data_IF_475704771686
#
_entry.id   IF_475704771686
#
_cell.length_a   1.000
_cell.length_b   1.000
_cell.length_c   1.000
_cell.angle_alpha   90.00
_cell.angle_beta   90.00
_cell.angle_gamma   90.00
#
_symmetry.space_group_name_H-M   'P 1'
#
loop_
_entity.id
_entity.type
_entity.pdbx_description
1 polymer ?
#
# COMPACT_ATOMS: atom_id res chain seq x y z
N UNK A 1 -26.73 0.82 -57.89
CA UNK A 1 -26.01 1.73 -56.98
C UNK A 1 -25.19 1.04 -55.35
N UNK A 2 -24.28 0.91 -54.81
CA UNK A 2 -23.38 0.46 -54.31
C UNK A 2 -23.26 1.49 -53.56
N UNK A 3 -23.89 1.40 -51.68
CA UNK A 3 -23.18 2.03 -50.47
C UNK A 3 -21.80 1.26 -50.55
N UNK A 4 -20.98 1.97 -50.17
CA UNK A 4 -19.80 1.41 -49.14
C UNK A 4 -19.77 2.07 -48.03
N UNK A 5 -19.78 1.44 -46.92
CA UNK A 5 -19.47 1.78 -45.67
C UNK A 5 -18.06 1.72 -45.32
N UNK A 6 -17.95 2.94 -45.03
CA UNK A 6 -16.02 3.10 -44.37
C UNK A 6 -16.32 2.84 -42.71
N UNK A 7 -15.64 1.92 -42.54
CA UNK A 7 -15.41 1.45 -41.30
C UNK A 7 -14.38 2.43 -40.69
N UNK A 8 -13.96 3.36 -40.05
CA UNK A 8 -12.70 4.21 -39.40
C UNK A 8 -12.42 3.82 -37.90
N UNK A 9 -11.50 2.83 -37.86
CA UNK A 9 -10.99 2.66 -37.37
C UNK A 9 -10.23 3.35 -36.37
N UNK A 10 -10.26 3.92 -35.02
CA UNK A 10 -9.38 4.65 -33.92
C UNK A 10 -8.89 3.62 -33.26
N UNK A 11 -7.27 3.53 -33.76
CA UNK A 11 -6.12 3.10 -32.69
C UNK A 11 -5.77 4.18 -32.18
N UNK A 12 -6.17 3.77 -30.68
CA UNK A 12 -5.42 4.53 -29.42
C UNK A 12 -4.05 4.41 -29.52
N UNK A 13 -3.15 5.37 -29.99
CA UNK A 13 -1.56 5.04 -29.64
C UNK A 13 -1.56 5.36 -28.29
N UNK A 14 -1.56 4.76 -27.78
CA UNK A 14 -0.98 4.95 -25.94
C UNK A 14 0.42 5.42 -26.03
N UNK A 15 0.98 6.49 -26.03
CA UNK A 15 2.19 7.04 -25.59
C UNK A 15 3.16 6.73 -24.22
N UNK A 16 4.19 5.58 -24.37
CA UNK A 16 4.42 5.32 -22.93
C UNK A 16 4.97 6.77 -22.94
N UNK A 17 4.52 7.17 -21.24
CA UNK A 17 5.13 8.36 -20.98
C UNK A 17 6.72 7.54 -19.93
N UNK A 18 7.67 8.49 -20.78
CA UNK A 18 9.15 7.68 -21.19
C UNK A 18 9.28 8.84 -19.46
N UNK A 19 9.76 7.50 -18.05
CA UNK A 19 10.27 8.67 -16.99
C UNK A 19 9.87 7.39 -15.74
N UNK A 20 9.02 6.32 -15.77
CA UNK A 20 8.66 5.61 -14.69
C UNK A 20 8.64 3.52 -15.34
N UNK A 21 9.81 3.10 -15.23
CA UNK A 21 9.61 1.72 -15.88
C UNK A 21 10.46 0.51 -14.88
N UNK A 22 11.42 0.69 -13.94
CA UNK A 22 11.86 -0.36 -13.39
C UNK A 22 11.52 -0.64 -12.04
N UNK A 23 10.71 -0.20 -11.74
CA UNK A 23 9.54 -0.59 -10.44
C UNK A 23 9.16 -1.86 -11.04
N UNK A 24 9.21 -2.99 -9.72
CA UNK A 24 8.21 -3.76 -9.85
C UNK A 24 6.76 -3.55 -9.12
N UNK A 25 5.53 -3.62 -9.82
CA UNK A 25 4.41 -3.41 -9.20
C UNK A 25 4.40 -4.69 -8.43
N UNK A 26 3.65 -4.50 -6.96
CA UNK A 26 2.85 -4.95 -5.81
C UNK A 26 1.56 -5.28 -6.31
N UNK A 27 1.13 -4.29 -5.95
CA UNK A 27 -0.23 -3.56 -5.83
C UNK A 27 -0.83 -2.26 -6.23
N UNK A 28 -1.80 -2.40 -6.82
CA UNK A 28 -2.44 -0.28 -7.24
C UNK A 28 -3.99 -0.64 -7.41
N UNK A 29 -4.48 -1.58 -6.97
CA UNK A 29 -5.98 -1.84 -6.99
C UNK A 29 -6.64 -1.30 -7.89
N UNK A 30 -6.11 -1.26 -9.15
CA UNK A 30 -6.77 -0.64 -10.53
C UNK A 30 -7.24 -1.80 -10.87
N UNK A 31 -7.95 -2.98 -10.86
CA UNK A 31 -8.68 -3.98 -11.08
C UNK A 31 -10.32 -3.69 -10.65
N UNK A 32 -9.88 -2.72 -9.28
CA UNK A 32 -11.40 -2.57 -9.16
C UNK A 32 -11.76 -4.04 -7.82
N UNK A 33 -10.91 -4.57 -7.67
CA UNK A 33 -11.29 -5.88 -7.09
C UNK A 33 -9.68 -6.54 -6.59
N UNK A 34 -9.86 -6.73 -5.22
CA UNK A 34 -9.03 -7.42 -3.91
C UNK A 34 -9.73 -8.14 -3.23
N UNK A 35 -9.19 -9.21 -2.45
CA UNK A 35 -9.02 -10.32 -1.69
C UNK A 35 -8.65 -9.96 -0.55
N UNK A 36 -9.58 -9.94 0.61
CA UNK A 36 -8.36 -9.61 1.45
C UNK A 36 -9.33 -10.31 2.66
N UNK A 37 -8.50 -10.67 3.70
CA UNK A 37 -9.20 -11.22 4.93
C UNK A 37 -8.67 -10.39 5.71
N UNK A 38 -9.58 -10.76 7.44
CA UNK A 38 -9.13 -10.17 8.52
C UNK A 38 -7.68 -10.38 8.91
N UNK A 39 -7.27 -9.71 9.25
CA UNK A 39 -5.20 -9.60 10.00
C UNK A 39 -5.84 -10.33 11.77
N UNK A 40 -5.51 -11.12 11.74
CA UNK A 40 -5.62 -11.58 13.61
C UNK A 40 -7.11 -11.63 14.22
N UNK A 41 -6.63 -10.82 15.60
CA UNK A 41 -7.66 -10.53 16.37
C UNK A 41 -7.64 -8.97 16.40
N UNK A 42 -6.77 -7.81 15.92
CA UNK A 42 -6.86 -6.40 16.06
C UNK A 42 -8.20 -6.09 14.69
N UNK A 43 -8.45 -7.14 14.06
CA UNK A 43 -9.54 -6.25 13.02
C UNK A 43 -10.69 -6.65 14.03
N UNK A 44 -11.21 -5.59 14.48
CA UNK A 44 -12.21 -5.08 15.09
C UNK A 44 -13.47 -4.97 14.32
N UNK A 45 -13.10 -4.44 12.90
CA UNK A 45 -14.36 -3.97 12.29
C UNK A 45 -14.21 -4.42 10.93
N UNK A 46 -14.32 -5.63 11.18
CA UNK A 46 -13.85 -6.99 9.59
C UNK A 46 -14.34 -6.24 8.21
N UNK A 47 -15.56 -5.62 8.33
CA UNK A 47 -16.60 -4.77 7.33
C UNK A 47 -16.28 -3.66 6.45
N UNK A 48 -14.77 -2.95 7.40
CA UNK A 48 -14.80 -1.33 7.72
C UNK A 48 -13.50 -1.24 6.60
N UNK A 49 -14.18 -1.23 5.23
CA UNK A 49 -13.41 -1.74 3.98
C UNK A 49 -13.93 -1.43 2.60
N UNK A 50 -13.34 -0.55 2.10
CA UNK A 50 -14.14 -0.53 0.06
C UNK A 50 -12.60 -0.51 -0.44
N UNK A 51 -12.96 -0.69 -1.78
CA UNK A 51 -11.93 0.18 -3.08
C UNK A 51 -13.15 1.23 -3.51
N UNK A 52 -12.33 2.47 -3.42
CA UNK A 52 -12.58 3.52 -3.93
C UNK A 52 -12.40 4.15 -5.02
N UNK A 53 -13.52 4.94 -5.82
CA UNK A 53 -13.03 5.45 -6.72
C UNK A 53 -12.93 6.98 -7.21
N UNK A 54 -13.26 7.24 -5.63
CA UNK A 54 -13.55 8.92 -5.70
C UNK A 54 -12.29 10.10 -5.37
N UNK A 55 -11.57 8.81 -4.59
CA UNK A 55 -9.78 9.39 -3.54
C UNK A 55 -9.08 8.22 -3.81
N UNK A 56 -8.43 8.31 -5.07
CA UNK A 56 -7.55 7.44 -5.63
C UNK A 56 -6.21 8.46 -5.76
N UNK A 57 -4.92 7.64 -5.78
CA UNK A 57 -3.31 8.32 -6.40
C UNK A 57 -3.33 8.54 -7.76
N UNK A 58 -2.71 9.38 -8.15
CA UNK A 58 -2.73 10.12 -9.06
C UNK A 58 -3.82 10.06 -10.41
N UNK A 59 -3.73 8.77 -11.22
CA UNK A 59 -4.86 8.32 -11.97
C UNK A 59 -4.80 7.02 -12.03
N UNK A 60 -4.57 6.56 -10.82
CA UNK A 60 -5.40 4.97 -11.19
C UNK A 60 -6.81 5.55 -10.44
N UNK A 61 -7.60 4.10 -11.69
CA UNK A 61 -9.11 4.13 -10.92
C UNK A 61 -9.42 3.75 -9.50
N UNK A 62 -9.00 3.48 -8.97
CA UNK A 62 -8.90 3.03 -7.65
C UNK A 62 -8.17 2.60 -6.56
N UNK A 63 -8.58 2.69 -5.33
CA UNK A 63 -7.53 2.60 -4.12
C UNK A 63 -8.28 1.73 -3.11
N UNK A 64 -7.52 1.04 -2.13
CA UNK A 64 -8.24 0.67 -1.36
C UNK A 64 -8.27 1.80 0.01
N UNK A 65 -9.62 1.52 0.52
CA UNK A 65 -9.86 2.51 1.66
C UNK A 65 -10.02 1.79 3.02
N UNK A 66 -9.52 2.29 3.97
CA UNK A 66 -9.91 1.14 5.39
C UNK A 66 -10.66 2.48 5.92
N UNK A 67 -11.53 1.99 6.98
CA UNK A 67 -12.06 2.42 7.93
C UNK A 67 -12.14 2.23 9.27
N UNK A 68 -13.12 2.52 10.09
CA UNK A 68 -13.09 2.13 11.49
C UNK A 68 -11.68 1.28 11.71
N UNK A 69 -11.91 0.92 13.14
CA UNK A 69 -10.94 -0.18 13.45
C UNK A 69 -10.26 -1.54 12.88
N UNK A 70 -9.79 -1.04 11.40
CA UNK A 70 -9.84 -2.35 10.78
C UNK A 70 -8.33 -2.88 10.13
N UNK A 71 -7.91 -3.97 10.18
CA UNK A 71 -7.07 -4.45 9.96
C UNK A 71 -7.00 -5.90 8.31
N UNK A 72 -6.28 -5.46 7.26
CA UNK A 72 -6.63 -6.36 6.10
C UNK A 72 -5.35 -7.42 5.66
N UNK A 73 -5.60 -8.56 5.48
CA UNK A 73 -4.04 -9.07 4.95
C UNK A 73 -4.49 -9.35 3.83
N UNK A 74 -3.49 -9.39 2.80
CA UNK A 74 -3.67 -9.85 1.19
C UNK A 74 -2.64 -10.76 0.93
N UNK A 75 -3.07 -11.59 0.59
CA UNK A 75 -1.67 -12.79 -0.45
C UNK A 75 -1.48 -12.31 -1.31
N UNK A 76 -0.26 -11.76 -1.99
CA UNK A 76 0.45 -11.16 -3.11
C UNK A 76 1.10 -12.56 -3.33
N UNK A 77 1.68 -12.00 -5.19
CA UNK A 77 2.70 -12.80 -5.21
C UNK A 77 4.30 -12.51 -4.74
N UNK A 78 4.51 -13.70 -4.16
CA UNK A 78 6.17 -13.54 -3.25
C UNK A 78 7.24 -13.03 -3.74
N UNK A 79 7.75 -12.21 -3.15
CA UNK A 79 9.07 -11.68 -3.37
C UNK A 79 9.87 -11.78 -2.29
N UNK A 80 11.76 -11.88 -2.90
CA UNK A 80 12.70 -12.21 -2.38
C UNK A 80 13.38 -10.59 -1.85
N UNK A 81 13.29 -10.48 -0.72
CA UNK A 81 13.86 -9.36 0.19
C UNK A 81 15.35 -9.24 -0.17
N UNK A 82 16.54 -8.08 -0.31
CA UNK A 82 17.77 -8.05 0.28
C UNK A 82 18.22 -6.43 1.00
N UNK A 83 19.14 -6.56 1.46
CA UNK A 83 19.40 -5.78 2.09
C UNK A 83 19.20 -3.93 2.13
N UNK A 84 19.51 -3.81 0.20
CA UNK A 84 18.65 -2.82 -0.01
C UNK A 84 17.65 -2.12 -0.77
N UNK A 85 16.56 -3.47 -0.12
CA UNK A 85 15.00 -3.70 -1.01
C UNK A 85 14.49 -2.16 -0.52
N UNK A 86 13.82 -1.52 -1.16
CA UNK A 86 13.01 -0.65 -0.69
C UNK A 86 11.72 -0.26 -1.45
N UNK A 87 10.42 -0.52 -0.90
CA UNK A 87 9.36 -0.25 -1.17
C UNK A 87 8.33 1.02 -1.15
N UNK A 88 8.02 1.49 -2.04
CA UNK A 88 7.28 2.61 -2.41
C UNK A 88 5.97 2.74 -2.13
N UNK A 89 4.98 3.30 -1.21
CA UNK A 89 3.67 3.34 -0.98
C UNK A 89 3.37 4.87 -0.98
N UNK A 90 1.80 4.47 -1.78
CA UNK A 90 1.20 5.99 -1.52
C UNK A 90 0.25 5.73 -0.80
N UNK A 91 -0.14 6.65 0.22
CA UNK A 91 -1.07 6.62 0.66
C UNK A 91 -1.39 8.01 1.80
N UNK A 92 -2.97 8.11 1.07
CA UNK A 92 -3.69 9.12 2.15
C UNK A 92 -4.24 8.95 3.59
N UNK A 93 -4.39 10.10 4.28
CA UNK A 93 -4.39 9.84 5.80
C UNK A 93 -5.34 11.29 5.87
N UNK A 94 -6.64 12.03 6.91
CA UNK A 94 -7.22 12.92 6.82
C UNK A 94 -6.88 13.48 8.06
N UNK A 95 -6.64 12.54 9.29
CA UNK A 95 -6.08 13.09 10.92
C UNK A 95 -5.52 12.19 11.38
N UNK A 96 -5.08 12.52 12.68
CA UNK A 96 -4.11 11.28 13.12
C UNK A 96 -5.61 10.17 13.74
N UNK A 97 -5.55 8.87 13.28
CA UNK A 97 -5.75 7.67 13.74
C UNK A 97 -5.34 7.46 15.23
N UNK A 98 -5.27 6.27 16.08
CA UNK A 98 -4.53 6.14 16.72
C UNK A 98 -3.04 5.42 15.84
N UNK A 99 -2.91 4.37 15.43
CA UNK A 99 -2.11 3.85 14.20
C UNK A 99 -2.16 3.58 12.63
N UNK A 100 -1.71 4.23 11.75
CA UNK A 100 -2.03 4.42 10.43
C UNK A 100 -0.83 2.97 9.82
N UNK A 101 -0.97 2.37 9.22
CA UNK A 101 0.53 1.62 8.42
C UNK A 101 0.17 0.21 7.53
N UNK A 102 1.34 0.17 7.12
CA UNK A 102 1.40 -1.25 6.46
C UNK A 102 2.61 -2.04 6.86
N UNK A 103 2.21 -3.42 6.94
CA UNK A 103 2.57 -4.49 7.33
C UNK A 103 3.38 -5.14 6.22
N UNK A 104 4.45 -5.99 6.33
CA UNK A 104 5.00 -7.07 5.26
C UNK A 104 4.75 -8.32 5.89
N UNK A 105 4.92 -9.38 5.45
CA UNK A 105 4.74 -10.42 5.93
C UNK A 105 5.25 -12.01 5.46
N UNK A 106 6.47 -12.56 6.13
CA UNK A 106 6.89 -13.92 5.22
C UNK A 106 5.82 -15.31 5.74
N UNK A 107 4.60 -14.99 6.28
CA UNK A 107 3.60 -16.06 6.66
C UNK A 107 4.71 -16.87 8.22
N UNK A 108 5.46 -16.11 8.66
CA UNK A 108 6.16 -16.68 10.03
C UNK A 108 6.14 -15.05 11.20
N UNK A 109 6.81 -14.33 10.02
CA UNK A 109 7.26 -13.31 10.73
C UNK A 109 6.50 -11.91 10.38
N UNK A 110 6.37 -10.80 10.67
CA UNK A 110 5.51 -9.28 10.44
C UNK A 110 6.35 -8.44 10.70
N UNK A 111 6.66 -7.54 9.89
CA UNK A 111 7.10 -5.70 10.36
C UNK A 111 6.09 -4.75 9.52
N UNK A 112 6.06 -3.88 10.33
CA UNK A 112 4.59 -3.07 10.45
C UNK A 112 5.76 -1.37 10.73
N UNK A 113 5.17 -0.68 8.94
CA UNK A 113 5.45 0.76 9.28
C UNK A 113 4.42 1.69 9.55
N UNK A 114 4.16 2.08 10.44
CA UNK A 114 3.68 3.47 11.28
C UNK A 114 3.73 4.74 9.95
N UNK A 115 2.86 5.12 9.64
CA UNK A 115 2.63 6.34 8.72
C UNK A 115 2.12 7.55 8.46
N UNK A 116 1.52 7.37 10.02
CA UNK A 116 0.37 8.54 10.87
C UNK A 116 -0.01 7.47 12.21
N UNK A 117 -0.31 8.83 13.03
CA UNK A 117 -1.49 8.23 14.20
C UNK A 117 -0.60 9.03 14.98
N UNK A 118 -0.73 8.93 16.86
CA UNK A 118 -0.69 9.62 17.86
C UNK A 118 -0.37 8.48 19.19
N UNK A 119 -0.86 7.36 19.05
CA UNK A 119 0.29 6.45 19.39
C UNK A 119 1.45 6.22 19.48
N UNK A 120 2.23 5.55 20.74
CA UNK A 120 3.71 4.64 20.23
C UNK A 120 3.13 3.93 19.87
N UNK A 121 3.52 3.31 19.03
CA UNK A 121 3.85 1.62 18.08
C UNK A 121 4.59 1.33 19.00
N UNK A 122 4.46 0.12 18.94
CA UNK A 122 5.47 -1.23 19.70
C UNK A 122 6.45 -1.25 18.91
N UNK A 123 7.99 -0.88 19.49
CA UNK A 123 8.99 -1.25 18.66
C UNK A 123 9.84 -1.84 18.70
N UNK A 124 9.14 -3.24 18.78
CA UNK A 124 9.30 -4.42 18.72
C UNK A 124 8.84 -4.98 17.16
N UNK A 125 7.60 -4.79 16.92
CA UNK A 125 7.13 -4.72 15.60
C UNK A 125 7.08 -3.59 14.54
N UNK A 126 6.55 -2.72 14.99
CA UNK A 126 6.67 -1.40 14.23
C UNK A 126 8.19 -0.49 14.16
N UNK A 127 8.06 0.04 12.74
CA UNK A 127 9.31 1.21 12.55
C UNK A 127 8.26 2.20 12.51
N UNK A 128 8.26 3.26 13.41
CA UNK A 128 7.44 4.77 13.72
C UNK A 128 7.82 5.12 13.07
N UNK A 129 9.40 5.93 12.20
CA UNK A 129 9.97 6.66 11.97
C UNK A 129 9.01 7.80 10.61
N UNK A 130 8.33 7.06 10.23
CA UNK A 130 7.28 7.23 9.18
C UNK A 130 6.23 8.23 9.78
N UNK A 131 5.81 7.72 11.04
CA UNK A 131 4.47 8.55 12.08
C UNK A 131 4.64 9.84 11.87
N UNK A 132 4.00 10.75 11.48
CA UNK A 132 3.42 12.08 11.62
C UNK A 132 4.72 12.86 10.59
N UNK A 133 5.63 12.05 9.81
CA UNK A 133 6.91 12.48 8.86
C UNK A 133 6.23 13.47 7.75
N UNK A 134 4.86 13.24 7.15
CA UNK A 134 3.70 13.48 6.26
C UNK A 134 3.04 14.68 6.85
N UNK A 135 3.00 15.42 5.88
CA UNK A 135 0.96 16.11 6.49
C UNK A 135 -0.23 15.39 5.64
N UNK A 136 -0.93 15.68 6.64
CA UNK A 136 -2.31 14.77 6.34
C UNK A 136 -3.62 15.70 5.41
N UNK A 137 -4.58 14.67 5.19
CA UNK A 137 -5.30 15.60 3.99
C UNK A 137 -4.75 15.94 2.48
N UNK A 138 -3.64 14.88 2.35
CA UNK A 138 -2.87 14.61 0.86
C UNK A 138 -2.18 13.35 0.73
N UNK A 139 -2.11 13.03 -0.75
CA UNK A 139 -1.60 11.49 -0.46
C UNK A 139 -0.02 12.01 -0.47
N UNK A 140 0.66 10.68 0.48
CA UNK A 140 2.10 11.25 0.60
C UNK A 140 2.88 9.68 -0.06
N UNK A 141 3.70 10.14 -1.00
CA UNK A 141 4.87 8.70 -0.80
C UNK A 141 6.29 8.33 0.14
N UNK A 142 5.97 7.04 0.57
CA UNK A 142 6.19 6.48 1.71
C UNK A 142 7.61 5.92 1.06
N UNK A 143 9.03 5.62 1.29
CA UNK A 143 9.78 4.88 1.11
C UNK A 143 10.14 4.45 2.13
N UNK A 144 9.81 3.14 2.22
CA UNK A 144 10.03 1.86 3.34
C UNK A 144 11.45 0.89 3.02
N UNK A 145 12.52 1.09 3.62
CA UNK A 145 13.73 0.59 3.69
C UNK A 145 13.56 -1.31 3.93
N UNK A 146 12.71 -1.90 3.39
CA UNK A 146 11.80 -3.15 4.14
C UNK A 146 13.39 -3.97 4.06
N UNK A 147 14.37 -4.06 3.05
CA UNK A 147 15.50 -4.72 4.08
C UNK A 147 15.91 -4.79 4.71
N UNK A 148 17.20 -3.75 5.11
CA UNK A 148 17.75 -3.22 6.09
C UNK A 148 16.85 -3.65 7.20
N UNK A 149 15.55 -2.95 7.24
CA UNK A 149 14.63 -2.53 8.46
C UNK A 149 14.32 -4.58 8.90
N UNK A 150 13.99 -5.40 7.72
CA UNK A 150 13.71 -6.47 8.36
C UNK A 150 14.76 -7.33 8.68
N UNK A 151 16.10 -7.14 7.95
CA UNK A 151 17.32 -7.81 8.52
C UNK A 151 17.59 -7.42 9.87
N UNK A 152 16.99 -6.13 10.25
CA UNK A 152 17.89 -5.50 11.74
C UNK A 152 17.00 -5.96 13.04
N UNK A 153 15.45 -6.43 12.68
CA UNK A 153 14.57 -6.87 13.48
C UNK A 153 14.60 -8.45 13.33
N UNK A 154 15.08 -9.19 12.58
CA UNK A 154 14.68 -10.49 12.21
C UNK A 154 16.42 -11.42 12.36
N UNK A 155 17.08 -10.88 11.57
CA UNK A 155 18.49 -11.03 11.59
C UNK A 155 18.52 -11.97 10.11
N UNK A 156 17.73 -11.78 9.13
CA UNK A 156 17.45 -12.71 7.74
C UNK A 156 17.43 -11.86 6.77
N UNK A 157 16.98 -12.17 5.52
CA UNK A 157 16.02 -11.74 4.11
C UNK A 157 14.82 -12.58 4.20
N UNK A 158 13.37 -12.25 4.00
CA UNK A 158 12.36 -12.90 3.84
C UNK A 158 12.04 -12.82 2.37
N UNK A 159 11.07 -13.86 2.30
CA UNK A 159 10.47 -14.00 0.71
C UNK A 159 8.85 -13.76 1.49
N UNK A 160 8.83 -12.30 1.30
CA UNK A 160 7.20 -11.78 1.79
C UNK A 160 6.45 -12.07 0.76
N UNK A 161 5.28 -12.79 1.44
CA UNK A 161 3.90 -13.08 0.55
C UNK A 161 2.45 -12.58 0.76
N UNK A 162 3.12 -11.80 1.82
CA UNK A 162 1.20 -10.77 2.19
C UNK A 162 1.88 -9.64 2.53
N UNK A 163 0.82 -8.82 2.54
CA UNK A 163 0.60 -7.20 2.86
C UNK A 163 -0.78 -7.00 4.01
N UNK A 164 0.01 -6.03 4.83
CA UNK A 164 -1.29 -5.91 5.84
C UNK A 164 -1.18 -4.41 6.18
N UNK A 165 -2.88 -4.07 5.74
CA UNK A 165 -3.17 -2.72 5.66
C UNK A 165 -3.61 -2.52 7.31
N UNK A 166 -3.47 -1.35 7.63
CA UNK A 166 -4.00 -1.06 9.18
C UNK A 166 -4.59 0.32 9.18
N UNK A 167 -5.39 0.15 9.67
CA UNK A 167 -6.39 1.28 10.17
C UNK A 167 -6.70 1.01 11.49
N UNK A 168 -5.82 1.18 12.84
CA UNK A 168 -6.22 1.50 13.69
C UNK A 168 -7.18 2.35 14.67
N UNK A 169 -8.12 2.11 15.30
CA UNK A 169 -8.97 3.14 15.73
C UNK A 169 -9.36 2.43 17.00
N UNK A 170 -9.04 2.51 17.71
CA UNK A 170 -9.43 1.79 19.69
C UNK A 170 -10.49 2.32 19.73
N UNK A 171 -11.66 3.47 19.47
CA UNK A 171 -12.73 3.82 19.78
C UNK A 171 -13.36 4.69 18.54
N UNK A 172 -14.09 3.97 17.46
CA UNK A 172 -15.62 4.97 16.71
C UNK A 172 -14.78 5.72 15.75
N UNK A 173 -14.01 6.50 15.06
CA UNK A 173 -13.95 7.26 13.90
C UNK A 173 -14.41 6.92 12.63
N UNK A 174 -15.00 7.63 12.15
CA UNK A 174 -14.67 8.05 10.95
C UNK A 174 -13.64 8.14 9.49
N UNK A 175 -12.66 7.85 10.74
CA UNK A 175 -11.16 8.33 9.90
C UNK A 175 -10.51 7.47 9.09
N UNK A 176 -10.83 7.77 7.71
CA UNK A 176 -10.11 6.75 6.52
C UNK A 176 -8.87 6.97 6.45
N UNK A 177 -7.83 6.00 5.95
CA UNK A 177 -7.55 5.65 5.43
C UNK A 177 -7.13 5.37 4.07
N UNK A 178 -6.26 5.37 2.99
CA UNK A 178 -6.13 5.03 1.54
C UNK A 178 -4.44 4.77 1.62
N UNK A 179 -4.79 3.48 0.67
CA UNK A 179 -3.09 2.87 0.04
C UNK A 179 -3.09 2.99 -1.57
N UNK A 180 -2.88 3.09 -2.18
CA UNK A 180 -2.41 2.83 -3.26
C UNK A 180 -0.98 2.60 -3.80
N UNK A 181 -0.37 2.06 -5.07
CA UNK A 181 0.61 2.29 -5.57
C UNK A 181 1.57 1.60 -4.95
N UNK A 182 1.45 0.38 -4.91
CA UNK A 182 2.56 -0.55 -4.02
C UNK A 182 3.86 -1.11 -5.10
N UNK A 183 5.19 -0.37 -4.65
CA UNK A 183 5.96 -1.00 -5.41
C UNK A 183 7.42 -0.75 -5.32
N UNK A 184 7.83 -2.18 -5.64
CA UNK A 184 9.00 -2.67 -5.15
C UNK A 184 10.37 -1.48 -5.88
N UNK A 185 10.62 -0.43 -5.31
CA UNK A 185 11.47 0.44 -6.27
C UNK A 185 13.00 0.35 -6.22
N UNK A 186 13.43 -1.05 -5.51
CA UNK A 186 15.03 -1.41 -5.31
C UNK A 186 15.90 -1.13 -6.84
N UNK A 187 15.40 -1.11 -7.66
CA UNK A 187 16.25 -0.96 -8.93
C UNK A 187 16.02 0.42 -9.55
N UNK A 188 15.22 0.98 -8.96
CA UNK A 188 15.14 2.41 -9.39
C UNK A 188 16.11 3.42 -8.92
N UNK A 189 16.47 3.22 -7.91
CA UNK A 189 17.46 4.02 -6.81
C UNK A 189 18.90 3.90 -7.18
N UNK A 190 19.61 5.15 -6.97
CA UNK A 190 20.90 5.42 -7.84
C UNK A 190 21.50 4.49 -6.53
N UNK A 191 22.74 3.86 -7.27
CA UNK A 191 23.95 2.80 -6.61
C UNK A 191 24.49 3.39 -5.92
#
# INVERSE_FOLDING_TARGET
MRIALTALIFIALTTPILGQTEGVLIEDFDSGSVVLSSWADEDIQPDAWTVDNQNTYALSPYSLKLTGNSWKQQSITPFSTFQNTVIELAAYHVSTGTIRGIGFSDGENELFYSIAGSRIADLEAWVPVYQGSQPGNGWNLYRLPLGSDWESFFGYYPQINSLIYVNDLDDSSTNPVWFDSIINITNTLPI
#
